data_IF_003910993848
#
_entry.id   IF_003910993848
#
_cell.length_a   1.000
_cell.length_b   1.000
_cell.length_c   1.000
_cell.angle_alpha   90.00
_cell.angle_beta   90.00
_cell.angle_gamma   90.00
#
_symmetry.space_group_name_H-M   'P 1'
#
loop_
_entity.id
_entity.type
_entity.pdbx_description
1 polymer ?
#
# COMPACT_ATOMS: atom_id res chain seq x y z
N UNK A 1 9.57 6.51 -15.92
CA UNK A 1 8.33 5.64 -16.32
C UNK A 1 7.98 5.67 -15.04
N UNK A 2 8.56 4.90 -14.16
CA UNK A 2 8.44 4.58 -12.42
C UNK A 2 8.15 5.62 -11.94
N UNK A 3 8.64 6.76 -12.09
CA UNK A 3 8.55 8.23 -11.26
C UNK A 3 7.19 8.62 -11.60
N UNK A 4 6.97 8.24 -12.89
CA UNK A 4 5.67 9.14 -13.73
C UNK A 4 4.26 8.25 -12.96
N UNK A 5 4.43 6.83 -12.43
CA UNK A 5 3.24 5.97 -11.72
C UNK A 5 3.64 6.88 -10.35
N UNK A 6 4.56 6.77 -9.60
CA UNK A 6 4.40 7.34 -8.22
C UNK A 6 3.59 8.49 -8.21
N UNK A 7 4.22 9.35 -9.60
CA UNK A 7 3.18 10.61 -9.34
C UNK A 7 2.12 11.26 -10.09
N UNK A 8 1.73 9.91 -10.27
CA UNK A 8 0.09 9.60 -10.70
C UNK A 8 -0.27 9.74 -9.42
N UNK A 9 0.13 8.80 -8.62
CA UNK A 9 -0.68 8.25 -7.53
C UNK A 9 -0.76 9.34 -6.46
N UNK A 10 0.37 9.71 -6.06
CA UNK A 10 0.71 11.57 -5.13
C UNK A 10 -0.55 12.61 -6.05
N UNK A 11 -0.58 12.82 -7.27
CA UNK A 11 -1.17 14.22 -7.75
C UNK A 11 -2.62 13.68 -8.55
N UNK A 12 -3.14 12.67 -8.79
CA UNK A 12 -4.10 12.50 -9.32
C UNK A 12 -5.14 11.37 -8.40
N UNK A 13 -4.31 10.72 -7.43
CA UNK A 13 -5.44 10.19 -6.27
C UNK A 13 -5.26 10.86 -5.07
N UNK A 14 -6.33 11.42 -4.65
CA UNK A 14 -6.31 12.16 -2.74
C UNK A 14 -5.78 11.23 -2.11
N UNK A 15 -6.58 9.94 -2.35
CA UNK A 15 -6.35 8.86 -0.90
C UNK A 15 -4.86 8.14 -1.14
N UNK A 16 -3.80 8.30 -1.93
CA UNK A 16 -3.03 7.57 -1.91
C UNK A 16 -1.68 8.72 -2.23
N UNK A 17 -2.30 10.19 -1.75
CA UNK A 17 -1.35 11.16 -1.45
C UNK A 17 -1.49 11.28 0.04
N UNK A 18 -2.40 11.28 0.52
CA UNK A 18 -2.09 11.02 2.28
C UNK A 18 -1.60 10.20 3.04
N UNK A 19 -1.31 8.53 2.02
CA UNK A 19 -0.51 7.26 2.88
C UNK A 19 0.84 7.86 3.36
N UNK A 20 1.99 8.63 1.92
CA UNK A 20 2.92 8.55 2.41
C UNK A 20 3.32 9.54 3.98
N UNK A 21 2.33 10.49 3.74
CA UNK A 21 2.26 11.65 5.48
C UNK A 21 1.70 10.58 6.43
N UNK A 22 0.60 9.77 6.07
CA UNK A 22 -0.20 9.10 7.21
C UNK A 22 0.94 7.75 7.71
N UNK A 23 2.25 7.62 6.64
CA UNK A 23 3.20 5.97 7.21
C UNK A 23 4.48 6.53 7.75
N UNK A 24 4.88 7.82 7.53
CA UNK A 24 6.17 8.44 7.74
C UNK A 24 6.85 8.62 9.32
N UNK A 25 5.58 7.99 10.07
CA UNK A 25 5.62 7.97 11.36
C UNK A 25 5.83 6.10 12.32
N UNK A 26 5.60 5.74 10.78
CA UNK A 26 5.62 4.49 11.51
C UNK A 26 7.05 3.72 11.43
N UNK A 27 7.87 3.09 12.58
CA UNK A 27 8.74 2.27 12.26
C UNK A 27 9.06 0.95 11.66
N UNK A 28 10.12 0.73 10.87
CA UNK A 28 10.34 -0.29 10.69
C UNK A 28 9.86 -0.48 9.46
N UNK A 29 9.44 0.60 8.19
CA UNK A 29 8.72 0.48 7.14
C UNK A 29 9.85 0.33 6.07
N UNK A 30 10.09 -0.98 5.40
CA UNK A 30 10.91 -0.66 4.19
C UNK A 30 10.70 -0.15 2.70
N UNK A 31 9.16 -1.09 2.88
CA UNK A 31 8.55 -0.55 2.02
C UNK A 31 7.37 -0.64 1.77
N UNK A 32 6.30 0.25 1.36
CA UNK A 32 5.10 -0.14 1.09
C UNK A 32 4.20 -0.30 -0.21
N UNK A 33 3.24 -0.75 0.05
CA UNK A 33 2.13 -0.91 -1.58
C UNK A 33 1.27 -1.29 -1.51
N UNK A 34 0.35 -0.48 -2.19
CA UNK A 34 -0.50 -0.62 -2.34
C UNK A 34 -1.22 -1.69 -3.87
N UNK A 35 -2.16 -2.73 -3.16
CA UNK A 35 -2.53 -4.01 -3.72
C UNK A 35 -3.46 -4.27 -4.29
N UNK A 36 -4.42 -5.39 -4.45
CA UNK A 36 -5.81 -5.43 -4.98
C UNK A 36 -6.15 -4.59 -5.79
N UNK A 37 -7.52 -4.08 -5.74
CA UNK A 37 -8.37 -3.58 -6.20
C UNK A 37 -7.89 -1.94 -6.57
N UNK A 38 -7.90 -1.47 -5.68
CA UNK A 38 -7.24 -0.06 -5.77
C UNK A 38 -5.86 0.24 -7.01
N UNK A 39 -4.89 -1.30 -6.34
CA UNK A 39 -3.87 -0.87 -7.47
C UNK A 39 -4.06 -1.26 -9.09
N UNK A 40 -5.25 -2.29 -9.12
CA UNK A 40 -5.43 -2.19 -10.49
C UNK A 40 -6.15 -1.00 -10.96
N UNK A 41 -7.20 -0.31 -9.73
CA UNK A 41 -7.62 1.00 -10.64
C UNK A 41 -6.32 1.94 -11.10
N UNK A 42 -5.55 2.15 -10.13
CA UNK A 42 -4.34 2.88 -10.24
C UNK A 42 -3.62 2.37 -12.14
N UNK A 43 -3.52 1.54 -12.08
CA UNK A 43 -3.23 1.09 -13.30
C UNK A 43 -4.43 0.55 -14.58
N UNK A 44 -5.37 1.59 -14.14
CA UNK A 44 -6.45 1.83 -15.49
C UNK A 44 -7.10 0.60 -15.56
N UNK A 45 -7.42 -0.76 -14.73
CA UNK A 45 -8.21 -1.70 -15.19
C UNK A 45 -9.53 -1.59 -15.03
N UNK A 46 -10.30 -2.34 -15.49
CA UNK A 46 -11.90 -1.88 -15.76
C UNK A 46 -12.37 -2.43 -14.34
N UNK A 47 -13.16 -1.88 -13.52
CA UNK A 47 -13.89 -2.69 -12.07
C UNK A 47 -14.88 -1.39 -11.67
N UNK A 48 -15.35 -1.80 -10.84
CA UNK A 48 -16.12 -1.06 -9.77
C UNK A 48 -15.03 -0.30 -9.01
N UNK A 49 -15.87 0.73 -7.95
CA UNK A 49 -14.46 1.70 -7.45
C UNK A 49 -14.38 0.95 -5.88
N UNK A 50 -13.66 0.74 -5.78
CA UNK A 50 -12.84 -0.09 -4.52
C UNK A 50 -13.34 0.51 -3.14
N UNK A 51 -14.17 -0.42 -2.55
CA UNK A 51 -14.45 -0.19 -0.71
C UNK A 51 -13.13 -0.27 -0.18
N UNK A 52 -12.29 -0.64 -0.33
CA UNK A 52 -11.38 -1.57 0.58
C UNK A 52 -9.88 -0.96 -0.25
N UNK A 53 -9.03 -0.66 0.66
CA UNK A 53 -7.74 -0.18 0.18
C UNK A 53 -7.07 -1.08 0.95
N UNK A 54 -6.05 -1.65 0.21
CA UNK A 54 -5.33 -2.70 0.18
C UNK A 54 -3.71 -2.47 0.50
N UNK A 55 -3.43 -2.29 1.54
CA UNK A 55 -1.82 -1.89 2.32
C UNK A 55 -0.97 -3.05 2.45
N UNK A 56 0.55 -2.87 1.93
CA UNK A 56 1.24 -4.47 2.21
C UNK A 56 2.31 -2.66 2.71
N UNK A 57 2.50 -3.62 3.87
CA UNK A 57 4.29 -3.20 4.30
C UNK A 57 5.43 -4.04 4.77
N UNK A 58 6.68 -3.79 4.07
CA UNK A 58 7.97 -4.90 3.91
C UNK A 58 8.37 -3.94 4.86
N UNK A 59 9.21 -5.13 6.03
CA UNK A 59 10.15 -4.78 7.25
C UNK A 59 9.26 -5.39 8.02
N UNK A 60 10.36 -5.24 9.39
CA UNK A 60 9.77 -5.50 10.48
C UNK A 60 9.34 -4.14 11.21
N UNK A 61 7.59 -3.94 10.83
CA UNK A 61 7.05 -2.56 11.65
C UNK A 61 6.39 -2.93 12.65
N UNK A 62 6.12 -1.86 13.08
CA UNK A 62 5.89 -1.42 14.34
C UNK A 62 4.27 -1.72 14.56
N UNK A 63 3.57 -2.51 14.54
CA UNK A 63 1.88 -2.76 14.20
C UNK A 63 0.92 -1.82 15.01
N UNK A 64 1.75 -1.49 16.06
CA UNK A 64 0.53 -0.71 16.83
C UNK A 64 0.42 0.92 16.42
N UNK A 65 1.56 1.42 15.90
CA UNK A 65 2.21 2.42 15.29
C UNK A 65 1.01 2.90 13.21
N UNK A 66 1.53 0.78 13.06
CA UNK A 66 0.60 1.07 11.88
C UNK A 66 -1.00 0.77 11.60
N UNK A 67 -1.58 0.37 13.16
CA UNK A 67 -2.58 0.30 13.18
C UNK A 67 -3.33 1.67 13.22
N UNK A 68 -2.66 2.13 14.25
CA UNK A 68 -3.14 3.89 14.32
C UNK A 68 -2.73 4.64 12.95
N UNK A 69 -2.33 4.37 11.89
CA UNK A 69 -1.84 5.18 11.04
C UNK A 69 -2.65 4.76 9.61
N UNK A 70 -3.62 3.61 10.02
CA UNK A 70 -4.58 2.58 8.94
C UNK A 70 -5.84 3.44 9.42
N UNK A 71 -6.33 3.71 10.62
CA UNK A 71 -7.20 4.59 11.18
C UNK A 71 -7.14 5.49 11.09
N UNK A 72 -6.07 6.51 10.87
CA UNK A 72 -6.03 8.02 10.05
C UNK A 72 -6.29 7.82 9.01
N UNK A 73 -5.74 6.86 8.49
CA UNK A 73 -6.44 6.84 6.74
C UNK A 73 -7.83 6.59 6.55
N UNK A 74 -8.44 5.03 7.28
CA UNK A 74 -10.30 4.96 7.00
C UNK A 74 -10.65 6.50 7.37
N UNK A 75 -10.26 7.38 8.31
CA UNK A 75 -11.19 8.20 8.93
C UNK A 75 -11.15 9.36 7.58
N UNK A 76 -10.34 9.29 6.93
CA UNK A 76 -9.66 10.10 6.10
C UNK A 76 -10.52 10.21 4.59
N UNK A 77 -10.28 8.98 4.23
CA UNK A 77 -11.10 8.18 2.94
C UNK A 77 -12.49 8.19 2.85
N UNK A 78 -12.90 7.94 4.31
CA UNK A 78 -14.67 6.87 4.89
C UNK A 78 -14.07 5.40 4.08
N UNK A 79 -13.32 4.82 3.77
CA UNK A 79 -13.18 3.28 3.30
C UNK A 79 -12.45 2.50 3.41
N UNK A 80 -12.35 1.17 4.30
CA UNK A 80 -11.75 0.45 5.23
C UNK A 80 -10.08 0.26 4.48
N UNK A 81 -9.07 0.28 5.66
CA UNK A 81 -8.17 0.43 5.42
C UNK A 81 -7.76 -1.77 5.46
N UNK A 82 -6.92 -2.37 4.86
CA UNK A 82 -6.63 -3.71 5.01
C UNK A 82 -5.28 -3.72 5.14
N UNK A 83 -4.63 -4.12 6.14
CA UNK A 83 -3.36 -4.11 6.27
C UNK A 83 -2.75 -5.25 6.47
N UNK A 84 -1.67 -5.42 5.14
CA UNK A 84 -0.55 -6.82 5.67
C UNK A 84 0.69 -6.75 5.85
N UNK A 85 1.37 -8.00 6.45
CA UNK A 85 2.33 -7.44 6.89
C UNK A 85 3.30 -8.40 6.22
N UNK A 86 4.78 -8.39 5.81
CA UNK A 86 5.51 -9.14 5.54
C UNK A 86 6.78 -8.75 5.65
N UNK A 87 7.99 -9.51 6.07
CA UNK A 87 9.39 -9.42 6.43
C UNK A 87 9.97 -9.57 5.46
N UNK A 88 10.99 -8.14 5.20
CA UNK A 88 11.82 -7.91 3.69
C UNK A 88 12.27 -9.82 3.21
N UNK A 89 12.81 -10.71 4.13
CA UNK A 89 12.93 -11.68 3.76
C UNK A 89 12.08 -12.34 3.46
N UNK A 90 11.01 -12.77 3.51
CA UNK A 90 10.00 -13.42 3.04
C UNK A 90 9.05 -12.96 1.57
N UNK A 91 9.65 -11.16 1.98
CA UNK A 91 9.03 -11.18 0.79
C UNK A 91 10.52 -11.24 -0.66
N UNK A 92 11.53 -11.00 -0.42
CA UNK A 92 12.32 -11.16 -1.13
C UNK A 92 12.30 -12.94 -1.60
N UNK A 93 12.42 -13.54 -0.62
CA UNK A 93 12.52 -15.24 -0.90
C UNK A 93 11.22 -15.76 -1.92
N UNK A 94 10.00 -14.92 -1.82
CA UNK A 94 8.68 -15.53 -2.76
C UNK A 94 8.17 -16.65 -2.55
N UNK A 95 8.39 -16.94 -0.90
CA UNK A 95 7.79 -18.47 -1.27
C UNK A 95 6.20 -18.73 -0.35
N UNK A 96 5.94 -17.49 -0.06
CA UNK A 96 4.64 -17.85 0.73
C UNK A 96 3.81 -17.63 -0.69
N UNK A 97 2.55 -18.15 -0.62
CA UNK A 97 1.59 -18.32 -1.44
C UNK A 97 1.10 -16.99 -1.53
N UNK A 98 0.90 -16.07 -0.41
CA UNK A 98 0.42 -14.68 0.35
C UNK A 98 1.37 -13.92 -1.30
N UNK A 99 2.99 -13.93 -0.77
CA UNK A 99 3.63 -13.12 -1.33
C UNK A 99 3.75 -13.45 -3.21
N UNK A 100 3.58 -14.59 -3.64
CA UNK A 100 2.98 -15.30 -4.95
C UNK A 100 2.24 -14.12 -5.79
N UNK A 101 0.76 -14.86 -4.55
CA UNK A 101 -0.29 -13.87 -5.53
C UNK A 101 -0.39 -12.15 -5.11
N UNK A 102 0.17 -11.83 -4.47
CA UNK A 102 0.49 -10.01 -4.76
C UNK A 102 1.97 -9.82 -5.56
N UNK A 103 2.83 -10.44 -5.96
CA UNK A 103 3.51 -9.96 -6.86
C UNK A 103 3.04 -10.05 -8.46
N UNK A 104 2.44 -11.32 -8.71
CA UNK A 104 1.46 -11.91 -9.57
C UNK A 104 0.23 -10.74 -10.25
N UNK A 105 0.16 -10.10 -9.46
CA UNK A 105 -0.75 -8.85 -9.79
C UNK A 105 -0.20 -7.64 -9.58
N UNK A 106 -1.56 -6.62 -9.96
CA UNK A 106 -0.32 -5.11 -10.08
C UNK A 106 -0.26 -4.96 -8.72
N UNK A 107 0.54 -4.23 -8.63
CA UNK A 107 1.61 -3.82 -7.06
C UNK A 107 1.83 -2.28 -7.39
N UNK A 108 0.91 -1.28 -6.77
CA UNK A 108 2.19 0.29 -6.65
C UNK A 108 2.79 0.36 -5.72
N UNK A 109 3.73 1.09 -5.81
CA UNK A 109 4.92 1.07 -4.15
C UNK A 109 4.27 2.47 -4.04
N UNK A 110 4.25 2.68 -2.82
CA UNK A 110 4.32 4.10 -2.00
C UNK A 110 5.60 4.79 -1.91
N UNK A 111 5.72 6.30 -2.11
CA UNK A 111 7.10 6.20 -1.75
C UNK A 111 6.88 6.99 -0.82
N UNK A 112 8.06 7.13 0.33
CA UNK A 112 7.98 7.44 1.57
C UNK A 112 8.87 8.37 1.92
N UNK A 113 10.05 8.72 0.86
CA UNK A 113 10.71 9.69 0.84
C UNK A 113 10.32 11.01 0.71
#
# INVERSE_FOLDING_TARGET
>A
LFDSIKQIIAYSYGPAAVLPAALYGVDGIEHAYLYGAWASRLKREVGPDPHEVDLLLVGYVNRIEASRAAARIENYLGRSVNVQFVTAGDWAKEEADFVKQVKARPLVEIDLD
#
